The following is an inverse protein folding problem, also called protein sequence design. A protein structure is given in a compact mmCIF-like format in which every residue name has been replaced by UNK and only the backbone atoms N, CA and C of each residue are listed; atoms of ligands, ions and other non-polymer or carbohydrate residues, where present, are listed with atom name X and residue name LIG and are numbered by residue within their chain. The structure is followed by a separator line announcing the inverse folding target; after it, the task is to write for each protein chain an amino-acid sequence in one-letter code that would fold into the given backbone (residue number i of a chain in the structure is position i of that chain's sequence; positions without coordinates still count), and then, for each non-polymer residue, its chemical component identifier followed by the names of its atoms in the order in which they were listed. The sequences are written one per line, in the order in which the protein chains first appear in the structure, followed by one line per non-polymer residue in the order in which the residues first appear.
data_IF_363130148456
#
_entry.id   IF_363130148456
#
_cell.length_a   1.000
_cell.length_b   1.000
_cell.length_c   1.000
_cell.angle_alpha   90.00
_cell.angle_beta   90.00
_cell.angle_gamma   90.00
#
_symmetry.space_group_name_H-M   'P 1'
#
loop_
_entity.id
_entity.type
_entity.pdbx_description
1 polymer ?
#
# COMPACT_ATOMS: atom_id res chain seq x y z
N UNK A 1 -2.73 -29.36 -38.37
CA UNK A 1 -1.89 -29.96 -39.10
C UNK A 1 -1.16 -28.89 -40.08
N UNK A 2 0.08 -27.95 -39.77
CA UNK A 2 0.36 -27.45 -40.83
C UNK A 2 2.12 -26.78 -39.55
N UNK A 3 3.16 -27.49 -40.58
CA UNK A 3 4.25 -26.75 -39.98
C UNK A 3 4.72 -25.58 -40.68
N UNK A 4 5.08 -24.82 -39.61
CA UNK A 4 5.94 -23.54 -40.54
C UNK A 4 6.97 -23.76 -40.54
N UNK A 5 7.76 -23.59 -41.52
CA UNK A 5 9.45 -23.88 -41.16
C UNK A 5 10.06 -22.39 -41.18
N UNK A 6 11.26 -22.46 -40.16
CA UNK A 6 12.35 -21.58 -39.81
C UNK A 6 12.92 -21.33 -40.99
N UNK A 7 13.22 -19.84 -41.23
CA UNK A 7 14.06 -19.54 -42.24
C UNK A 7 15.19 -19.68 -42.19
N UNK A 8 15.96 -19.64 -42.94
CA UNK A 8 17.94 -19.82 -43.15
C UNK A 8 18.34 -18.03 -42.88
N UNK A 9 18.99 -18.01 -41.62
CA UNK A 9 19.14 -16.64 -41.35
C UNK A 9 20.23 -17.14 -40.32
N UNK A 10 20.85 -17.80 -40.20
CA UNK A 10 21.69 -18.50 -38.38
C UNK A 10 23.24 -18.77 -38.56
N UNK A 11 23.37 -19.15 -39.83
CA UNK A 11 24.38 -19.48 -40.30
C UNK A 11 25.78 -19.06 -40.91
N UNK A 12 25.62 -17.92 -41.15
CA UNK A 12 26.60 -16.66 -41.72
C UNK A 12 27.47 -16.02 -40.00
N UNK A 13 27.30 -16.01 -39.34
CA UNK A 13 27.77 -15.66 -37.95
C UNK A 13 28.61 -16.42 -37.70
N UNK A 14 28.81 -17.99 -37.42
CA UNK A 14 30.12 -18.96 -37.01
C UNK A 14 31.02 -19.27 -38.02
N UNK A 15 30.88 -19.09 -39.26
CA UNK A 15 31.85 -19.16 -40.28
C UNK A 15 33.06 -18.16 -40.19
N UNK A 16 33.00 -16.80 -39.26
CA UNK A 16 34.27 -16.02 -39.42
C UNK A 16 34.93 -16.06 -38.27
N UNK A 17 34.36 -16.57 -37.11
CA UNK A 17 35.67 -17.18 -35.82
C UNK A 17 36.44 -18.24 -36.00
N UNK A 18 35.87 -19.33 -36.86
CA UNK A 18 36.84 -20.17 -37.60
C UNK A 18 38.12 -20.03 -38.75
N UNK A 19 37.69 -18.66 -39.38
CA UNK A 19 38.92 -18.75 -40.13
C UNK A 19 40.06 -17.57 -39.32
N UNK A 20 40.06 -17.30 -38.97
CA UNK A 20 40.91 -15.89 -37.55
C UNK A 20 41.96 -16.97 -37.32
N UNK A 21 41.44 -18.61 -36.90
CA UNK A 21 42.26 -19.35 -36.11
C UNK A 21 42.91 -20.26 -36.69
N UNK A 22 43.33 -20.24 -38.08
CA UNK A 22 43.71 -21.31 -39.03
C UNK A 22 45.01 -20.70 -39.45
N UNK A 23 45.17 -19.54 -39.75
CA UNK A 23 46.01 -18.40 -40.18
C UNK A 23 47.46 -17.95 -39.00
N UNK A 24 47.02 -18.34 -38.16
CA UNK A 24 48.10 -18.27 -37.06
C UNK A 24 49.14 -19.15 -36.60
N UNK A 25 48.45 -20.42 -36.93
CA UNK A 25 48.59 -21.66 -36.48
C UNK A 25 50.51 -22.20 -36.67
N UNK A 26 50.84 -21.90 -37.42
CA UNK A 26 52.24 -21.63 -37.91
C UNK A 26 53.58 -20.95 -37.20
N UNK A 27 53.49 -20.76 -35.87
CA UNK A 27 54.72 -19.89 -35.06
C UNK A 27 54.40 -20.58 -33.50
N UNK A 28 53.71 -21.69 -33.35
CA UNK A 28 53.82 -22.50 -31.88
C UNK A 28 55.64 -22.55 -31.80
N UNK A 29 55.97 -21.86 -31.15
CA UNK A 29 57.39 -22.36 -30.25
C UNK A 29 57.08 -23.53 -29.50
N UNK A 30 57.62 -24.91 -29.53
CA UNK A 30 57.47 -25.77 -28.82
C UNK A 30 57.40 -25.53 -27.37
N UNK A 31 56.14 -25.14 -27.07
CA UNK A 31 56.07 -24.79 -24.95
C UNK A 31 56.61 -26.22 -24.28
N UNK A 32 57.39 -25.96 -23.58
CA UNK A 32 58.26 -27.05 -22.61
C UNK A 32 56.57 -27.57 -22.16
N UNK A 33 56.51 -28.48 -21.62
CA UNK A 33 55.55 -28.97 -20.98
C UNK A 33 55.78 -28.58 -19.53
N UNK A 34 54.28 -28.02 -19.07
CA UNK A 34 54.63 -27.30 -18.00
C UNK A 34 55.31 -28.74 -16.50
N UNK A 35 56.15 -28.18 -15.54
CA UNK A 35 56.34 -29.06 -14.59
C UNK A 35 55.21 -29.40 -13.42
N UNK A 36 55.54 -30.20 -12.55
CA UNK A 36 54.45 -31.04 -12.21
C UNK A 36 54.11 -29.21 -11.17
N UNK A 37 55.18 -28.40 -10.38
CA UNK A 37 54.74 -27.34 -9.53
C UNK A 37 54.22 -26.16 -10.40
N UNK A 38 54.16 -25.96 -11.77
CA UNK A 38 53.42 -25.13 -12.93
C UNK A 38 51.86 -25.51 -13.11
N UNK A 39 52.02 -26.78 -13.28
CA UNK A 39 50.45 -27.03 -13.27
C UNK A 39 49.79 -27.06 -12.00
N UNK A 40 50.49 -27.23 -11.01
CA UNK A 40 49.66 -26.75 -9.40
C UNK A 40 49.49 -25.27 -9.39
N UNK A 41 50.26 -24.78 -9.45
CA UNK A 41 49.76 -23.04 -9.63
C UNK A 41 48.97 -22.39 -10.40
N UNK A 42 49.11 -22.86 -11.91
CA UNK A 42 47.80 -22.90 -12.68
C UNK A 42 46.43 -23.04 -12.04
N UNK A 43 46.70 -24.29 -11.59
CA UNK A 43 45.36 -25.23 -10.99
C UNK A 43 44.72 -24.15 -9.97
N UNK A 44 45.72 -23.49 -9.11
CA UNK A 44 45.00 -22.52 -8.00
C UNK A 44 44.61 -21.31 -8.42
N UNK A 45 45.50 -20.94 -9.46
CA UNK A 45 44.84 -19.58 -9.71
C UNK A 45 43.66 -19.96 -10.82
N UNK A 46 43.29 -20.58 -11.52
CA UNK A 46 41.97 -21.07 -12.28
C UNK A 46 40.89 -21.35 -11.18
N UNK A 47 40.99 -22.21 -10.09
CA UNK A 47 40.12 -22.15 -8.68
C UNK A 47 39.94 -20.58 -8.02
N UNK A 48 41.12 -19.75 -8.22
CA UNK A 48 40.74 -19.02 -7.65
C UNK A 48 39.50 -17.62 -8.44
N UNK A 49 39.75 -17.98 -9.74
CA UNK A 49 39.42 -17.09 -10.88
C UNK A 49 37.73 -17.50 -10.86
N UNK A 50 37.67 -18.68 -11.05
CA UNK A 50 36.13 -19.64 -10.80
C UNK A 50 35.99 -18.85 -9.53
N UNK A 51 36.83 -19.20 -8.34
CA UNK A 51 35.68 -18.67 -7.42
C UNK A 51 35.40 -17.55 -7.62
N UNK A 52 36.65 -16.66 -7.50
CA UNK A 52 36.31 -15.09 -7.90
C UNK A 52 34.92 -14.64 -9.10
N UNK A 53 34.43 -15.42 -9.84
CA UNK A 53 33.43 -15.46 -10.92
C UNK A 53 32.20 -15.66 -10.64
N UNK A 54 32.17 -16.71 -9.21
CA UNK A 54 31.14 -17.44 -8.59
C UNK A 54 30.49 -16.12 -7.68
N UNK A 55 31.81 -15.77 -6.72
CA UNK A 55 31.18 -14.46 -6.11
C UNK A 55 30.97 -13.14 -6.58
N UNK A 56 31.46 -12.83 -8.10
CA UNK A 56 30.87 -12.45 -8.96
C UNK A 56 29.72 -12.07 -8.99
N UNK A 57 29.32 -13.36 -9.57
CA UNK A 57 27.67 -13.65 -10.10
C UNK A 57 27.17 -13.76 -8.47
N UNK A 58 27.25 -14.11 -7.48
CA UNK A 58 26.58 -14.06 -6.19
C UNK A 58 26.21 -12.75 -6.21
N UNK A 59 27.25 -11.80 -5.93
CA UNK A 59 26.41 -10.53 -6.11
C UNK A 59 25.82 -9.78 -7.05
N UNK A 60 25.92 -10.32 -8.49
CA UNK A 60 24.83 -10.03 -9.75
C UNK A 60 23.69 -10.44 -9.28
N UNK A 61 23.23 -11.44 -8.27
CA UNK A 61 22.11 -12.17 -8.13
C UNK A 61 21.50 -11.92 -6.75
N UNK A 62 21.57 -10.86 -6.25
CA UNK A 62 21.02 -10.11 -5.29
C UNK A 62 19.34 -9.70 -6.50
N UNK A 63 18.81 -9.84 -6.04
CA UNK A 63 17.09 -9.37 -6.45
C UNK A 63 17.24 -8.26 -5.80
N UNK A 64 17.25 -7.32 -6.23
CA UNK A 64 17.26 -6.14 -5.51
C UNK A 64 15.51 -6.06 -5.30
N UNK A 65 15.32 -5.57 -3.87
CA UNK A 65 14.17 -5.61 -3.62
C UNK A 65 13.15 -4.72 -4.52
N UNK A 66 11.74 -4.86 -4.66
CA UNK A 66 11.45 -3.65 -5.66
C UNK A 66 10.48 -2.92 -4.69
N UNK A 67 10.54 -3.13 -3.47
CA UNK A 67 10.55 -2.11 -2.77
C UNK A 67 11.26 -1.79 -1.26
N UNK A 68 11.03 -1.04 -0.20
CA UNK A 68 11.79 -1.17 1.20
C UNK A 68 10.93 -0.55 1.99
N UNK A 69 10.89 -1.12 3.12
CA UNK A 69 9.78 -0.75 4.50
C UNK A 69 10.62 -0.35 5.47
N UNK A 70 9.92 1.53 6.25
CA UNK A 70 10.63 1.74 7.49
C UNK A 70 9.91 2.32 8.28
N UNK A 71 10.01 1.70 9.66
CA UNK A 71 9.17 1.81 10.55
C UNK A 71 9.81 3.55 11.14
N UNK A 72 8.60 4.15 11.49
CA UNK A 72 9.06 5.78 11.82
C UNK A 72 7.98 6.52 12.69
N UNK A 73 8.10 7.22 13.65
CA UNK A 73 7.41 7.95 14.28
C UNK A 73 6.92 9.70 13.56
N UNK A 74 6.16 9.76 13.68
CA UNK A 74 5.87 11.43 12.75
C UNK A 74 5.39 12.12 13.73
N UNK A 75 5.82 13.47 14.00
CA UNK A 75 5.28 14.42 15.26
C UNK A 75 3.96 15.07 14.68
N UNK A 76 2.83 14.12 15.38
CA UNK A 76 1.46 15.04 14.81
C UNK A 76 1.33 16.55 15.88
N UNK A 77 0.46 16.93 16.06
CA UNK A 77 -0.64 18.27 16.75
C UNK A 77 -0.23 17.89 18.51
N UNK A 78 -0.28 17.08 18.72
CA UNK A 78 -0.34 16.49 19.99
C UNK A 78 0.49 15.19 20.70
N UNK A 79 0.44 14.19 20.01
CA UNK A 79 1.44 13.18 20.22
C UNK A 79 2.21 13.13 19.03
N UNK A 80 3.17 12.06 19.34
CA UNK A 80 3.85 10.84 17.71
C UNK A 80 2.92 10.19 17.68
N UNK A 81 2.72 10.07 16.09
CA UNK A 81 2.04 9.14 15.10
C UNK A 81 2.65 7.95 14.68
N UNK A 82 2.83 6.76 15.65
CA UNK A 82 4.00 5.57 14.37
C UNK A 82 3.04 5.45 13.20
N UNK A 83 3.95 5.04 12.01
CA UNK A 83 3.55 4.88 10.73
C UNK A 83 4.74 3.88 10.54
N UNK A 84 4.20 3.50 8.87
CA UNK A 84 5.29 2.51 8.34
C UNK A 84 5.14 2.99 7.07
N UNK A 85 6.26 3.24 6.17
CA UNK A 85 6.55 4.02 5.21
C UNK A 85 6.81 2.56 4.02
N UNK A 86 6.31 2.45 3.07
CA UNK A 86 6.53 1.12 2.39
C UNK A 86 7.07 2.45 0.87
N UNK A 87 8.44 2.06 -0.11
CA UNK A 87 9.20 3.24 -0.69
C UNK A 87 9.16 2.19 -1.93
N UNK A 88 8.83 2.19 -2.63
CA UNK A 88 9.08 1.30 -4.34
C UNK A 88 10.52 1.96 -4.65
N UNK A 89 11.70 1.05 -4.93
CA UNK A 89 13.25 1.15 -5.40
C UNK A 89 12.91 1.95 -6.30
N UNK A 90 14.04 2.52 -6.81
CA UNK A 90 14.18 2.89 -7.77
C UNK A 90 14.73 5.04 -8.00
N UNK A 91 14.59 5.67 -8.99
CA UNK A 91 14.57 7.51 -9.06
C UNK A 91 13.45 8.13 -8.58
N UNK A 92 12.39 7.70 -8.28
CA UNK A 92 10.87 8.81 -8.53
C UNK A 92 11.37 9.67 -9.31
N UNK A 93 10.42 10.85 -9.02
CA UNK A 93 9.56 10.55 -7.74
C UNK A 93 8.40 10.02 -7.43
N UNK A 94 7.99 9.26 -7.21
CA UNK A 94 6.77 8.62 -6.76
C UNK A 94 5.54 9.08 -6.53
N UNK A 95 4.53 9.30 -6.72
CA UNK A 95 2.92 8.76 -6.07
C UNK A 95 3.04 8.78 -4.87
N UNK A 96 2.16 9.09 -3.95
CA UNK A 96 2.08 8.33 -2.51
C UNK A 96 0.92 8.35 -2.24
N UNK A 97 0.58 7.45 -0.97
CA UNK A 97 -1.20 7.16 -0.48
C UNK A 97 -0.75 6.65 1.42
N UNK A 98 -1.79 7.68 1.32
CA UNK A 98 -1.91 7.81 2.72
C UNK A 98 -3.00 6.79 2.97
N UNK A 99 -2.71 5.49 4.36
CA UNK A 99 -3.47 4.58 4.76
C UNK A 99 -4.32 4.33 5.69
N UNK A 100 -5.19 4.63 6.11
CA UNK A 100 -5.93 5.08 7.16
C UNK A 100 -6.68 3.48 7.67
N UNK A 101 -6.32 3.33 9.00
CA UNK A 101 -7.05 2.28 9.17
C UNK A 101 -8.49 1.95 9.81
N UNK A 102 -8.71 0.87 10.05
CA UNK A 102 -10.82 0.91 10.83
C UNK A 102 -10.95 1.00 12.01
N UNK A 103 -12.14 0.82 12.38
CA UNK A 103 -12.18 0.79 14.16
C UNK A 103 -11.46 -0.22 14.88
N UNK A 104 -10.59 0.50 15.84
CA UNK A 104 -10.12 -0.47 16.66
C UNK A 104 -8.63 -1.13 16.04
N UNK A 105 -8.92 -1.33 15.33
CA UNK A 105 -7.49 -2.05 13.61
C UNK A 105 -6.02 -1.06 14.09
N UNK A 106 -5.14 -1.73 13.23
CA UNK A 106 -4.41 -1.03 13.48
C UNK A 106 -3.16 -0.61 12.33
N UNK A 107 -2.23 0.14 11.65
CA UNK A 107 -1.47 0.18 10.50
C UNK A 107 -1.66 -0.70 9.16
N UNK A 108 -2.02 -2.25 10.06
CA UNK A 108 -1.28 -3.20 8.97
C UNK A 108 -3.39 -3.59 8.58
N UNK A 109 -4.33 -3.10 9.52
CA UNK A 109 -5.40 -3.41 9.01
C UNK A 109 -5.61 -4.91 9.39
N UNK A 110 -7.35 -5.51 9.67
CA UNK A 110 -7.81 -6.80 9.86
C UNK A 110 -6.63 -7.45 8.94
N UNK A 111 -6.60 -8.86 10.10
CA UNK A 111 -5.72 -10.16 9.00
C UNK A 111 -4.51 -9.35 8.47
N UNK A 112 -3.74 -8.51 8.50
CA UNK A 112 -2.37 -7.75 7.96
C UNK A 112 -2.90 -7.44 6.87
N UNK A 113 -4.06 -6.78 5.95
CA UNK A 113 -4.76 -6.45 4.77
C UNK A 113 -3.76 -5.38 4.57
N UNK A 114 -3.74 -4.21 5.02
CA UNK A 114 -2.47 -3.02 4.92
C UNK A 114 -1.07 -3.42 4.36
N UNK A 115 -0.59 -4.84 5.50
CA UNK A 115 0.74 -5.10 5.62
C UNK A 115 0.97 -5.88 3.77
N UNK A 116 -0.30 -6.45 3.42
CA UNK A 116 -0.05 -7.48 2.19
C UNK A 116 -0.13 -6.26 0.98
N UNK A 117 -1.28 -5.81 1.24
CA UNK A 117 -1.71 -4.18 -0.16
C UNK A 117 -0.72 -2.91 -0.38
N UNK A 118 0.24 -3.14 0.84
CA UNK A 118 1.56 -2.12 0.36
C UNK A 118 2.70 -2.21 -0.49
N UNK A 119 3.24 -3.52 0.02
CA UNK A 119 4.31 -4.06 -1.05
C UNK A 119 3.52 -4.31 -2.93
N UNK A 120 2.16 -4.57 -2.82
CA UNK A 120 1.72 -4.97 -4.11
C UNK A 120 1.70 -3.30 -4.83
N UNK A 121 1.01 -2.54 -4.24
CA UNK A 121 1.41 -1.35 -4.43
C UNK A 121 2.71 -0.37 -4.92
N UNK A 122 3.44 -0.52 -4.18
CA UNK A 122 4.72 -0.25 -4.11
C UNK A 122 5.35 -1.13 -5.70
N UNK A 123 5.45 -2.66 -5.71
CA UNK A 123 6.26 -3.30 -6.54
C UNK A 123 5.51 -3.28 -8.07
N UNK A 124 3.85 -3.18 -7.82
CA UNK A 124 3.37 -3.39 -9.32
C UNK A 124 3.05 -2.08 -9.71
N UNK A 125 2.56 -1.32 -9.20
CA UNK A 125 2.17 0.28 -9.61
C UNK A 125 3.04 1.55 -9.42
N UNK A 126 4.44 0.84 -8.55
CA UNK A 126 5.38 2.30 -8.74
C UNK A 126 4.10 3.30 -7.44
N UNK A 127 3.63 2.97 -6.53
CA UNK A 127 2.94 3.75 -5.23
C UNK A 127 3.35 3.92 -4.08
N UNK A 128 4.28 4.70 -3.58
CA UNK A 128 4.93 4.47 -2.30
C UNK A 128 3.02 4.85 -1.25
N UNK A 129 3.91 4.16 -0.05
CA UNK A 129 2.63 4.06 0.88
C UNK A 129 3.14 4.55 2.52
N UNK A 130 2.14 4.94 3.19
CA UNK A 130 2.51 5.28 4.10
C UNK A 130 0.59 4.87 5.30
N UNK A 131 1.16 4.11 6.09
CA UNK A 131 0.13 3.18 7.14
C UNK A 131 0.37 3.94 8.44
N UNK A 132 -0.33 4.79 8.93
CA UNK A 132 -0.55 5.35 10.36
C UNK A 132 -1.23 4.23 11.58
N UNK A 133 -0.76 4.35 12.81
CA UNK A 133 -1.42 3.96 14.27
C UNK A 133 -2.35 5.46 14.53
N UNK A 134 -3.60 5.61 14.70
CA UNK A 134 -4.42 6.35 15.09
C UNK A 134 -4.27 6.10 16.88
N UNK A 135 -4.67 7.21 17.87
CA UNK A 135 -5.10 6.92 19.13
C UNK A 135 -5.56 5.93 19.46
N UNK A 136 -4.54 5.49 20.62
CA UNK A 136 -5.26 4.03 21.21
C UNK A 136 -4.75 2.52 20.45
N UNK A 137 -4.38 2.38 19.25
CA UNK A 137 -4.31 1.54 18.60
C UNK A 137 -2.64 1.45 18.02
N UNK A 138 -2.36 0.04 17.36
CA UNK A 138 -1.09 -0.20 17.51
C UNK A 138 -0.32 0.13 17.96
N UNK A 139 1.14 0.99 17.83
CA UNK A 139 2.05 1.19 18.63
C UNK A 139 1.95 2.53 18.90
N UNK A 140 0.39 3.36 18.63
CA UNK A 140 0.47 5.12 19.47
C UNK A 140 0.42 4.43 20.98
N UNK A 141 1.17 5.51 21.43
CA UNK A 141 1.00 6.00 22.88
C UNK A 141 -0.15 7.31 23.14
N UNK A 142 -0.66 7.54 22.45
CA UNK A 142 -1.66 8.62 22.67
C UNK A 142 -2.92 7.76 23.34
N UNK A 143 -4.03 8.20 23.79
CA UNK A 143 -5.28 7.01 24.41
C UNK A 143 -6.02 7.48 23.60
N UNK A 144 -7.18 6.56 23.16
CA UNK A 144 -8.22 6.34 22.36
C UNK A 144 -9.39 7.67 22.52
N UNK A 145 -9.10 8.29 23.42
CA UNK A 145 -9.83 9.17 24.24
C UNK A 145 -9.30 10.73 23.31
N UNK A 146 -8.27 10.53 22.23
CA UNK A 146 -8.06 11.37 21.59
C UNK A 146 -8.15 11.61 20.07
N UNK A 147 -9.23 10.24 20.19
CA UNK A 147 -9.42 9.62 18.41
C UNK A 147 -10.54 10.48 18.27
N UNK A 148 -10.97 11.38 17.22
CA UNK A 148 -12.17 12.06 16.69
C UNK A 148 -12.08 12.15 14.90
N UNK A 149 -12.92 12.92 14.74
CA UNK A 149 -13.19 12.81 13.15
C UNK A 149 -12.19 14.37 12.94
N UNK A 150 -11.57 15.10 13.68
CA UNK A 150 -10.89 16.30 13.43
C UNK A 150 -9.40 15.78 13.88
N UNK A 151 -9.06 15.16 14.62
CA UNK A 151 -7.80 14.57 15.22
C UNK A 151 -7.32 13.44 13.89
N UNK A 152 -8.47 12.81 13.44
CA UNK A 152 -8.19 11.71 12.06
C UNK A 152 -7.32 12.73 11.22
N UNK A 153 -8.41 13.58 11.02
CA UNK A 153 -7.87 14.30 9.57
C UNK A 153 -6.60 15.12 9.52
N UNK A 154 -6.09 15.76 11.00
CA UNK A 154 -4.99 16.07 11.30
C UNK A 154 -3.99 14.85 11.26
N UNK A 155 -3.93 13.62 11.58
CA UNK A 155 -2.75 12.86 11.63
C UNK A 155 -2.87 12.10 9.88
N UNK A 156 -3.70 11.81 9.53
CA UNK A 156 -3.94 12.27 7.94
C UNK A 156 -2.82 13.22 7.22
N UNK A 157 -3.24 14.13 7.15
CA UNK A 157 -2.69 15.51 6.78
C UNK A 157 -0.77 15.56 7.46
N UNK A 158 -0.85 15.15 8.52
CA UNK A 158 0.79 14.96 8.77
C UNK A 158 1.58 13.64 8.27
N UNK A 159 0.98 13.06 8.12
CA UNK A 159 1.33 11.71 7.34
C UNK A 159 1.62 12.24 5.69
N UNK A 160 0.68 12.87 5.25
CA UNK A 160 0.62 13.49 3.63
C UNK A 160 1.99 14.73 3.84
N UNK A 161 2.06 15.57 4.83
CA UNK A 161 2.76 16.19 4.71
C UNK A 161 4.39 15.74 5.00
N UNK A 162 4.41 14.65 5.72
CA UNK A 162 6.24 13.90 6.11
C UNK A 162 6.09 13.29 4.45
N UNK A 163 5.02 12.46 3.86
CA UNK A 163 5.41 12.32 2.72
C UNK A 163 6.22 12.90 1.88
N UNK A 164 5.27 14.30 1.16
CA UNK A 164 5.27 15.68 0.43
C UNK A 164 6.94 15.51 0.64
N UNK A 165 7.49 15.53 2.10
CA UNK A 165 8.96 16.51 2.28
C UNK A 165 9.59 15.17 1.89
N UNK A 166 9.79 13.77 1.22
CA UNK A 166 10.81 12.94 1.18
C UNK A 166 11.38 12.97 -0.68
N UNK A 167 12.46 13.67 -0.63
CA UNK A 167 13.17 13.51 -1.69
C UNK A 167 12.19 12.75 -3.04
N UNK A 168 12.26 11.77 -2.91
CA UNK A 168 11.78 10.69 -3.98
C UNK A 168 9.84 10.75 -4.04
N UNK A 169 9.31 11.38 -3.16
CA UNK A 169 7.74 11.33 -3.70
C UNK A 169 7.47 12.73 -4.21
N UNK A 170 6.37 12.59 -5.23
CA UNK A 170 5.82 14.03 -5.89
C UNK A 170 4.94 14.20 -4.75
N UNK A 171 5.25 15.15 -4.19
CA UNK A 171 4.30 15.67 -3.19
C UNK A 171 3.20 16.85 -3.79
N UNK A 172 2.97 16.69 -5.31
CA UNK A 172 1.61 17.07 -5.95
C UNK A 172 0.50 16.10 -6.56
N UNK A 173 1.53 14.34 -6.08
CA UNK A 173 -0.15 13.33 -6.40
C UNK A 173 0.37 12.63 -5.09
N UNK A 174 -0.13 12.97 -4.50
CA UNK A 174 -0.99 12.19 -2.89
C UNK A 174 -2.39 12.12 -2.75
N UNK A 175 -2.60 10.48 -2.49
CA UNK A 175 -3.54 10.17 -2.37
C UNK A 175 -4.06 9.83 -1.02
N UNK A 176 -5.78 9.07 -0.51
CA UNK A 176 -5.98 8.98 0.79
C UNK A 176 -6.96 7.97 0.48
N UNK A 177 -6.56 6.62 1.79
CA UNK A 177 -7.41 5.57 1.01
C UNK A 177 -8.18 5.01 2.60
N UNK A 178 -9.11 4.56 2.93
CA UNK A 178 -9.16 4.63 3.76
C UNK A 178 -10.42 3.02 3.90
N UNK A 179 -10.08 2.18 5.61
CA UNK A 179 -10.88 0.79 5.26
C UNK A 179 -12.35 1.21 6.58
N UNK A 180 -13.31 0.73 6.02
CA UNK A 180 -14.61 0.77 7.44
C UNK A 180 -13.96 2.47 8.27
N UNK A 181 -14.13 2.45 9.71
CA UNK A 181 -13.87 4.18 9.26
C UNK A 181 -12.63 4.55 9.17
N UNK A 182 -12.01 4.30 9.11
CA UNK A 182 -10.76 4.62 8.32
C UNK A 182 -11.44 5.74 6.58
N UNK A 183 -11.78 5.13 5.87
CA UNK A 183 -12.66 5.34 4.68
C UNK A 183 -13.76 6.38 5.34
N UNK A 184 -14.11 6.70 6.10
CA UNK A 184 -15.16 7.89 6.79
C UNK A 184 -13.92 9.15 6.85
N UNK A 185 -13.19 8.72 7.45
CA UNK A 185 -11.50 9.79 7.82
C UNK A 185 -10.96 9.86 6.59
N UNK A 186 -10.80 9.11 5.98
CA UNK A 186 -10.66 9.46 4.52
C UNK A 186 -11.58 10.49 3.69
N UNK A 187 -12.75 10.19 3.24
CA UNK A 187 -14.25 11.32 3.23
C UNK A 187 -13.80 12.86 3.41
N UNK A 188 -13.46 12.93 4.79
CA UNK A 188 -13.93 14.19 5.73
C UNK A 188 -11.85 14.82 5.90
N UNK A 189 -10.62 13.71 5.42
CA UNK A 189 -9.19 14.13 5.01
C UNK A 189 -9.79 14.91 3.79
N UNK A 190 -10.17 14.88 2.41
CA UNK A 190 -10.35 15.23 1.18
C UNK A 190 -11.49 16.25 1.48
N UNK A 191 -12.53 16.37 2.15
CA UNK A 191 -13.32 17.64 2.26
C UNK A 191 -13.12 18.36 3.22
N UNK A 192 -12.49 18.84 4.20
CA UNK A 192 -11.92 19.66 5.24
C UNK A 192 -10.22 20.54 4.46
N UNK A 193 -9.40 18.85 4.12
CA UNK A 193 -8.22 19.36 3.62
C UNK A 193 -8.15 19.26 1.85
N UNK A 194 -9.23 19.97 1.48
CA UNK A 194 -8.74 19.33 -0.11
C UNK A 194 -7.58 19.56 -1.21
N UNK A 195 -6.72 20.29 -0.43
CA UNK A 195 -5.53 21.01 -1.16
C UNK A 195 -4.63 19.79 -1.05
N UNK A 196 -4.35 18.91 0.41
CA UNK A 196 -4.01 17.90 0.24
C UNK A 196 -3.78 16.71 -0.61
N UNK A 197 -4.88 15.72 -0.95
CA UNK A 197 -5.26 14.84 -1.19
C UNK A 197 -5.98 15.38 -2.80
N UNK A 198 -5.30 14.58 -3.78
CA UNK A 198 -5.53 14.59 -5.22
C UNK A 198 -6.98 13.31 -5.47
N UNK A 199 -7.10 12.58 -4.84
CA UNK A 199 -7.66 11.55 -5.53
C UNK A 199 -7.91 10.15 -3.90
N UNK A 200 -9.00 9.88 -3.80
CA UNK A 200 -9.37 8.98 -2.97
C UNK A 200 -10.05 7.47 -2.78
N UNK A 201 -9.91 6.79 -2.53
CA UNK A 201 -10.21 4.99 -2.32
C UNK A 201 -10.69 4.73 -0.70
N UNK A 202 -11.81 4.38 -1.10
CA UNK A 202 -12.51 3.58 0.42
C UNK A 202 -12.27 2.11 -0.16
N UNK A 203 -12.44 1.36 1.26
CA UNK A 203 -12.85 0.10 1.22
C UNK A 203 -13.64 -0.31 2.20
N UNK A 204 -15.16 -0.80 2.04
CA UNK A 204 -16.35 -0.63 3.09
C UNK A 204 -16.59 0.48 3.56
N UNK A 205 -16.31 1.89 3.65
CA UNK A 205 -16.26 3.23 3.98
C UNK A 205 -17.92 3.05 4.61
N UNK A 206 -17.63 3.63 5.91
CA UNK A 206 -18.88 3.75 6.75
C UNK A 206 -19.35 5.05 6.92
N UNK A 207 -19.83 5.62 5.98
CA UNK A 207 -20.03 7.68 6.42
C UNK A 207 -20.95 7.88 7.19
N UNK A 208 -22.22 6.68 7.65
CA UNK A 208 -23.27 6.90 8.46
C UNK A 208 -23.17 5.55 10.07
N UNK A 209 -21.84 5.77 10.08
CA UNK A 209 -22.07 4.51 11.79
C UNK A 209 -23.06 4.29 12.80
N UNK A 210 -23.96 5.19 12.72
CA UNK A 210 -25.26 5.20 13.76
C UNK A 210 -26.12 4.33 12.94
N UNK A 211 -26.15 4.63 11.75
CA UNK A 211 -27.14 4.22 10.58
C UNK A 211 -26.60 2.48 10.60
N UNK A 212 -25.38 2.56 10.47
CA UNK A 212 -24.59 0.87 10.24
C UNK A 212 -24.81 -0.12 11.62
N UNK A 213 -25.28 0.74 12.48
CA UNK A 213 -25.32 0.09 14.15
C UNK A 213 -23.93 -0.20 14.68
N UNK A 214 -23.20 1.08 14.22
CA UNK A 214 -21.55 0.48 15.25
C UNK A 214 -21.36 1.98 16.44
N UNK A 215 -22.50 2.44 16.94
CA UNK A 215 -22.73 3.57 17.31
C UNK A 215 -24.27 4.03 18.27
N UNK A 216 -24.72 3.23 18.75
CA UNK A 216 -26.49 3.65 19.48
C UNK A 216 -26.67 5.02 20.12
N UNK A 217 -28.00 4.69 20.62
CA UNK A 217 -28.63 5.82 21.31
C UNK A 217 -27.69 5.74 22.47
N UNK A 218 -27.75 4.75 23.30
CA UNK A 218 -27.69 3.82 24.45
C UNK A 218 -25.58 4.43 24.50
N UNK A 219 -25.23 3.79 23.96
CA UNK A 219 -23.61 4.55 23.68
C UNK A 219 -23.52 6.16 23.62
N UNK A 220 -24.26 7.02 23.32
CA UNK A 220 -24.17 8.25 23.39
C UNK A 220 -24.63 8.84 24.89
N UNK A 221 -25.96 8.11 25.00
CA UNK A 221 -26.34 8.51 26.43
C UNK A 221 -25.34 8.35 27.35
N UNK A 222 -24.57 7.38 27.32
CA UNK A 222 -23.76 6.81 28.33
C UNK A 222 -22.35 7.93 28.34
N UNK A 223 -22.30 7.65 26.98
CA UNK A 223 -21.19 9.12 26.45
C UNK A 223 -21.43 10.52 27.05
N UNK A 224 -22.34 10.89 27.49
CA UNK A 224 -23.10 12.14 28.00
C UNK A 224 -22.92 12.28 29.64
N UNK A 225 -23.17 10.94 30.17
CA UNK A 225 -23.17 10.41 31.46
C UNK A 225 -21.58 10.41 31.66
N UNK A 226 -20.92 9.99 31.21
CA UNK A 226 -19.27 9.48 31.71
C UNK A 226 -18.17 10.30 31.20
N UNK A 227 -18.50 11.52 29.67
CA UNK A 227 -17.77 11.45 28.79
C UNK A 227 -17.33 11.07 28.15
N UNK A 228 -17.41 9.55 27.89
CA UNK A 228 -17.29 8.29 27.34
C UNK A 228 -17.81 7.28 27.15
N UNK A 229 -18.31 6.25 26.36
CA UNK A 229 -18.55 4.95 26.41
C UNK A 229 -17.41 3.63 26.11
N UNK A 230 -18.24 2.66 26.66
CA UNK A 230 -17.26 1.30 26.43
C UNK A 230 -17.47 0.77 25.27
N UNK A 231 -16.45 0.40 24.03
CA UNK A 231 -16.81 0.15 22.94
C UNK A 231 -16.01 -1.28 23.43
N UNK A 232 -16.99 -2.29 23.39
CA UNK A 232 -16.25 -3.75 23.65
C UNK A 232 -16.06 -4.94 22.40
N UNK A 233 -14.70 -5.21 22.72
CA UNK A 233 -14.52 -5.77 21.21
C UNK A 233 -13.97 -7.26 21.62
N UNK A 234 -13.89 -8.65 21.22
CA UNK A 234 -13.80 -10.32 21.42
C UNK A 234 -12.56 -10.40 21.49
N UNK A 235 -11.60 -9.33 20.49
CA UNK A 235 -10.51 -9.99 19.85
C UNK A 235 -9.07 -8.77 20.15
N UNK A 236 -9.47 -8.26 20.71
CA UNK A 236 -8.44 -6.57 21.36
C UNK A 236 -9.04 -6.58 22.94
N UNK A 237 -8.41 -5.46 23.61
CA UNK A 237 -9.34 -4.81 24.61
C UNK A 237 -10.29 -3.92 24.57
N UNK A 238 -10.85 -3.95 25.23
CA UNK A 238 -12.26 -2.71 25.15
C UNK A 238 -11.27 -0.99 25.22
N UNK A 239 -12.36 -0.31 24.54
CA UNK A 239 -11.69 1.23 23.70
C UNK A 239 -12.58 2.17 24.77
N UNK A 240 -12.82 3.18 25.12
CA UNK A 240 -13.26 4.35 25.87
C UNK A 240 -13.06 5.28 24.54
N UNK A 241 -14.25 5.38 24.09
CA UNK A 241 -14.82 6.50 22.82
C UNK A 241 -15.35 7.25 23.91
N UNK A 242 -14.69 8.59 23.16
CA UNK A 242 -14.78 10.14 23.77
C UNK A 242 -15.89 10.21 23.58
N UNK A 243 -16.95 11.51 24.39
CA UNK A 243 -18.15 12.18 23.96
C UNK A 243 -17.71 13.22 23.26
N UNK A 244 -16.56 13.52 22.71
CA UNK A 244 -16.73 14.11 21.29
C UNK A 244 -16.62 13.31 20.07
N UNK A 245 -16.22 12.21 20.08
CA UNK A 245 -15.94 11.69 18.89
C UNK A 245 -17.59 11.29 18.29
N UNK A 246 -18.30 10.59 19.25
CA UNK A 246 -19.38 10.19 19.35
C UNK A 246 -20.61 11.82 19.07
N UNK A 247 -20.59 13.05 19.27
CA UNK A 247 -20.99 14.60 19.36
C UNK A 247 -20.67 14.17 17.33
N UNK A 248 -19.24 14.01 16.91
CA UNK A 248 -18.79 13.86 15.48
C UNK A 248 -19.54 13.32 14.76
N UNK A 249 -19.63 11.80 14.92
CA UNK A 249 -20.55 11.20 14.45
C UNK A 249 -22.17 11.43 14.39
N UNK A 250 -22.75 11.92 15.19
CA UNK A 250 -24.02 12.15 16.04
C UNK A 250 -24.02 13.33 14.36
N UNK A 251 -23.22 14.33 14.29
CA UNK A 251 -23.33 15.67 14.12
C UNK A 251 -23.02 15.92 12.51
N UNK A 252 -22.17 15.13 12.08
CA UNK A 252 -21.21 15.43 10.95
C UNK A 252 -22.05 14.16 9.69
N UNK A 253 -22.91 15.16 8.91
CA UNK A 253 -22.85 14.77 7.11
C UNK A 253 -21.69 14.81 6.68
N UNK A 254 -20.87 13.32 6.84
CA UNK A 254 -20.18 12.66 6.09
C UNK A 254 -20.16 13.43 4.44
N UNK A 255 -21.02 12.80 3.50
CA UNK A 255 -21.51 12.71 2.47
C UNK A 255 -21.56 14.25 1.57
N UNK A 256 -22.46 14.97 2.92
CA UNK A 256 -22.73 16.32 2.58
C UNK A 256 -21.37 17.33 2.61
N UNK A 257 -20.73 17.03 3.35
CA UNK A 257 -19.14 17.88 3.74
C UNK A 257 -18.12 17.57 2.48
N UNK A 258 -17.80 15.99 2.40
CA UNK A 258 -17.20 15.24 0.97
C UNK A 258 -17.92 15.96 -0.11
N UNK A 259 -19.15 15.84 -0.65
CA UNK A 259 -19.70 16.87 -1.69
C UNK A 259 -19.32 17.91 -2.05
N UNK A 260 -19.24 19.20 -1.19
CA UNK A 260 -18.83 20.04 -1.29
C UNK A 260 -17.43 20.23 -0.80
N UNK A 261 -16.65 19.36 -0.52
CA UNK A 261 -15.21 20.19 -0.24
C UNK A 261 -14.05 19.64 -0.78
N UNK A 262 -14.85 18.71 -1.98
CA UNK A 262 -13.80 17.79 -2.59
C UNK A 262 -14.61 17.26 -4.22
N UNK A 263 -13.23 18.07 -4.87
CA UNK A 263 -13.74 17.43 -6.28
C UNK A 263 -12.92 16.77 -7.08
N UNK A 264 -12.18 15.91 -6.69
CA UNK A 264 -11.55 14.96 -7.18
C UNK A 264 -12.30 13.99 -7.18
N UNK A 265 -11.28 12.57 -7.87
CA UNK A 265 -12.02 11.02 -8.42
C UNK A 265 -11.86 10.41 -6.65
N UNK A 266 -13.10 9.65 -6.70
CA UNK A 266 -13.34 8.23 -6.24
C UNK A 266 -13.74 6.65 -6.14
N UNK A 267 -12.74 6.04 -5.94
CA UNK A 267 -12.96 4.62 -6.33
C UNK A 267 -13.77 4.17 -4.77
N UNK A 268 -14.92 3.85 -4.83
CA UNK A 268 -15.77 3.03 -3.62
C UNK A 268 -15.67 1.81 -3.68
N UNK A 269 -15.16 1.21 -2.91
CA UNK A 269 -14.55 -0.68 -2.88
C UNK A 269 -15.72 -1.63 -2.00
N UNK A 270 -16.66 -2.02 -1.89
CA UNK A 270 -17.06 -2.82 -0.98
C UNK A 270 -17.46 -4.39 -1.32
N UNK A 271 -17.43 -5.30 -0.40
CA UNK A 271 -17.72 -6.98 -0.99
C UNK A 271 -19.13 -6.74 -0.88
N UNK A 272 -20.21 -7.69 -1.84
CA UNK A 272 -21.82 -8.06 -1.76
C UNK A 272 -21.90 -8.81 -0.45
N UNK A 273 -21.56 -9.43 0.34
CA UNK A 273 -21.64 -10.05 1.56
C UNK A 273 -21.13 -9.56 2.44
N UNK A 274 -20.86 -7.91 2.33
CA UNK A 274 -20.83 -7.66 3.80
C UNK A 274 -21.95 -6.96 4.73
N UNK A 275 -21.85 -7.57 5.85
CA UNK A 275 -22.68 -7.72 6.77
C UNK A 275 -22.43 -6.46 8.01
N UNK A 276 -21.68 -5.88 8.04
CA UNK A 276 -20.76 -5.09 9.11
C UNK A 276 -20.98 -3.40 8.35
N UNK A 277 -20.60 -3.44 7.18
CA UNK A 277 -21.08 -1.57 6.21
C UNK A 277 -21.78 -2.07 5.25
N UNK A 278 -23.40 -1.68 5.09
CA UNK A 278 -24.17 -1.71 4.18
C UNK A 278 -23.43 -1.45 2.52
N UNK A 279 -23.21 -2.21 1.59
CA UNK A 279 -22.43 -1.85 0.23
C UNK A 279 -22.99 -0.89 -0.22
N UNK A 280 -24.41 -0.66 -0.44
CA UNK A 280 -24.89 0.44 -0.57
C UNK A 280 -24.32 1.87 -0.74
N UNK A 281 -23.91 1.94 0.65
CA UNK A 281 -22.24 3.17 1.05
C UNK A 281 -21.86 3.66 0.00
N UNK A 282 -21.15 2.51 -0.45
CA UNK A 282 -20.39 2.86 -2.10
C UNK A 282 -21.05 3.85 -3.28
N UNK A 283 -21.90 2.93 -3.51
CA UNK A 283 -23.04 3.89 -4.31
C UNK A 283 -22.92 5.21 -3.81
N UNK A 284 -23.41 5.34 -2.58
CA UNK A 284 -23.95 6.91 -2.31
C UNK A 284 -22.23 7.90 -2.20
N UNK A 285 -21.23 7.01 -1.63
CA UNK A 285 -20.43 7.70 -1.68
C UNK A 285 -19.79 8.62 -2.49
N UNK A 286 -20.15 7.18 -4.24
CA UNK A 286 -20.00 7.65 -5.81
C UNK A 286 -20.72 8.89 -5.96
N UNK A 287 -22.29 8.55 -5.96
CA UNK A 287 -23.08 9.67 -5.59
C UNK A 287 -23.16 11.38 -5.48
N UNK A 288 -22.29 11.17 -4.25
CA UNK A 288 -21.86 12.14 -3.63
C UNK A 288 -20.78 12.89 -4.92
N UNK A 289 -19.35 11.95 -5.05
CA UNK A 289 -18.69 12.85 -5.91
C UNK A 289 -19.28 13.83 -7.06
N UNK A 290 -18.69 14.92 -7.71
CA UNK A 290 -19.33 15.71 -8.64
C UNK A 290 -17.72 14.66 -10.16
N UNK A 291 -17.19 14.17 -9.56
CA UNK A 291 -16.03 13.99 -10.72
C UNK A 291 -16.59 13.06 -11.51
N UNK A 292 -16.08 13.05 -12.69
CA UNK A 292 -16.78 12.07 -13.44
C UNK A 292 -15.80 10.41 -13.42
N UNK A 293 -14.42 10.84 -13.05
CA UNK A 293 -14.20 9.74 -13.07
C UNK A 293 -14.03 8.64 -11.57
N UNK A 294 -15.37 9.08 -10.74
CA UNK A 294 -15.58 8.26 -9.69
C UNK A 294 -16.44 7.10 -9.77
N UNK A 295 -16.31 5.90 -9.48
CA UNK A 295 -16.92 4.98 -9.53
C UNK A 295 -16.46 3.97 -8.69
N UNK A 296 -17.73 2.80 -8.80
CA UNK A 296 -17.79 1.65 -7.45
C UNK A 296 -16.75 0.62 -7.83
N UNK A 297 -16.59 -0.03 -7.19
CA UNK A 297 -16.04 -1.54 -7.50
C UNK A 297 -16.48 -2.65 -6.21
N UNK A 298 -17.61 -3.38 -7.01
CA UNK A 298 -18.25 -4.27 -5.97
C UNK A 298 -17.48 -6.06 -5.98
N UNK A 299 -16.76 -6.60 -5.04
CA UNK A 299 -16.45 -7.75 -5.43
C UNK A 299 -17.42 -8.88 -4.77
N UNK A 300 -17.82 -10.12 -5.70
CA UNK A 300 -18.91 -10.57 -5.25
C UNK A 300 -18.54 -11.53 -4.21
N UNK A 301 -19.31 -11.75 -3.28
CA UNK A 301 -19.35 -12.83 -1.55
C UNK A 301 -18.24 -12.53 -1.07
N UNK A 302 -17.39 -11.18 -0.79
CA UNK A 302 -16.54 -10.88 0.18
C UNK A 302 -17.40 -9.96 0.74
N UNK A 303 -16.88 -10.27 1.98
CA UNK A 303 -17.42 -9.53 3.41
C UNK A 303 -16.28 -8.23 3.74
N UNK A 304 -16.87 -7.65 5.36
CA UNK A 304 -16.35 -6.68 5.48
C UNK A 304 -14.80 -6.82 5.30
N UNK A 305 -14.18 -7.89 5.93
CA UNK A 305 -12.84 -7.73 5.99
C UNK A 305 -12.28 -8.12 4.78
N UNK A 306 -13.05 -8.19 3.49
CA UNK A 306 -12.21 -8.48 2.26
C UNK A 306 -11.73 -10.59 2.57
N UNK A 307 -12.49 -11.06 3.16
CA UNK A 307 -12.24 -12.52 3.36
C UNK A 307 -10.88 -13.06 3.64
N UNK A 308 -10.12 -11.84 4.10
CA UNK A 308 -8.72 -12.08 5.09
C UNK A 308 -8.67 -13.77 5.88
N UNK A 309 -9.95 -13.76 6.44
CA UNK A 309 -10.17 -14.64 7.59
C UNK A 309 -10.40 -15.94 6.98
N UNK A 310 -11.28 -15.85 5.71
CA UNK A 310 -11.77 -17.12 4.85
C UNK A 310 -11.05 -17.35 3.80
N UNK A 311 -10.24 -16.87 3.03
CA UNK A 311 -9.47 -16.97 2.06
C UNK A 311 -7.83 -17.79 2.20
N UNK A 312 -7.39 -18.58 1.91
CA UNK A 312 -5.46 -19.00 2.21
C UNK A 312 -4.99 -18.14 1.34
N UNK A 313 -5.63 -17.52 -0.11
CA UNK A 313 -4.82 -17.19 -1.38
C UNK A 313 -5.23 -15.44 -0.92
N UNK A 314 -5.96 -15.24 -0.15
CA UNK A 314 -6.24 -14.03 -0.12
C UNK A 314 -6.95 -13.21 -1.19
N UNK A 315 -7.60 -14.16 -2.60
CA UNK A 315 -7.57 -13.81 -3.65
C UNK A 315 -8.67 -12.37 -3.61
N UNK A 316 -9.87 -12.41 -3.01
CA UNK A 316 -10.60 -10.92 -2.94
C UNK A 316 -9.97 -9.92 -2.36
N UNK A 317 -9.16 -9.66 -1.26
CA UNK A 317 -8.07 -9.13 -1.00
C UNK A 317 -7.14 -8.11 -2.00
N UNK A 318 -6.14 -9.01 -2.85
CA UNK A 318 -5.24 -8.65 -3.75
C UNK A 318 -6.60 -8.19 -4.93
N UNK A 319 -7.73 -8.68 -5.25
CA UNK A 319 -8.29 -8.04 -6.55
C UNK A 319 -9.00 -6.67 -5.79
N UNK A 320 -9.01 -6.04 -4.52
CA UNK A 320 -9.64 -4.97 -3.86
C UNK A 320 -8.12 -4.07 -4.25
N UNK A 321 -6.85 -4.44 -3.75
CA UNK A 321 -5.44 -4.12 -4.39
C UNK A 321 -4.94 -3.50 -5.79
N UNK A 322 -5.81 -4.47 -6.58
CA UNK A 322 -5.00 -4.00 -7.50
C UNK A 322 -6.25 -2.91 -8.34
N UNK A 323 -7.59 -2.95 -7.83
CA UNK A 323 -8.53 -1.99 -8.37
C UNK A 323 -7.92 -0.51 -7.91
N UNK A 324 -7.68 -0.68 -6.39
CA UNK A 324 -6.88 0.39 -5.85
C UNK A 324 -5.83 0.73 -6.65
N UNK A 325 -4.71 0.12 -6.95
CA UNK A 325 -3.46 0.15 -7.38
C UNK A 325 -3.64 0.55 -9.00
N UNK A 326 -4.48 0.56 -9.53
CA UNK A 326 -4.86 0.63 -10.94
C UNK A 326 -5.60 2.23 -11.22
N UNK A 327 -6.43 2.58 -10.12
CA UNK A 327 -6.87 3.78 -9.74
C UNK A 327 -5.94 4.73 -9.31
N UNK A 328 -5.56 4.51 -8.56
CA UNK A 328 -4.45 5.43 -8.19
C UNK A 328 -3.75 5.88 -9.53
N UNK A 329 -2.82 4.79 -10.11
CA UNK A 329 -2.23 4.76 -11.18
C UNK A 329 -2.82 5.84 -12.09
N UNK A 330 -3.90 5.75 -11.79
CA UNK A 330 -4.43 6.96 -13.31
C UNK A 330 -4.66 8.18 -13.13
N UNK A 331 -5.17 8.62 -11.30
CA UNK A 331 -5.31 9.77 -11.18
C UNK A 331 -4.25 10.53 -10.22
N UNK A 332 -3.02 9.82 -9.92
CA UNK A 332 -2.34 10.55 -9.75
C UNK A 332 -0.75 10.47 -10.32
N UNK A 333 -1.31 11.76 -11.05
CA UNK A 333 -0.11 11.88 -12.60
C UNK A 333 0.22 13.07 -11.94
#
# INVERSE_FOLDING_TARGET
MKTHKLSDSDHDFMGGLAGCFLENAGKFAIMKEPNKEEVAHMKKIVSMVVILILMLSAFACAEQAAYEETVIAIQGAEYEIPATVCMPTGEGPFPAIVMLHGTGSTRDEAGNGYLYAAPVLAEKYGLATIRIDFPGNGDSKADYMQYTFKSAVADAKAAADYMAGLDKINGDAIGVMGWSQGGTDALLDCAWEPETFKSIVTWAGAPDMMLDGFFSEEDYNEAKENGFFVMEFDWRDNLNVSLQWCDDVANTDVLGEFSKGFSGPVLAIAGTNDDTVDPEWSNKIVAASSNEASRTYFIEGMDHTFNVFAEEDFHSLYDAVDATGAFFAETLK
#
